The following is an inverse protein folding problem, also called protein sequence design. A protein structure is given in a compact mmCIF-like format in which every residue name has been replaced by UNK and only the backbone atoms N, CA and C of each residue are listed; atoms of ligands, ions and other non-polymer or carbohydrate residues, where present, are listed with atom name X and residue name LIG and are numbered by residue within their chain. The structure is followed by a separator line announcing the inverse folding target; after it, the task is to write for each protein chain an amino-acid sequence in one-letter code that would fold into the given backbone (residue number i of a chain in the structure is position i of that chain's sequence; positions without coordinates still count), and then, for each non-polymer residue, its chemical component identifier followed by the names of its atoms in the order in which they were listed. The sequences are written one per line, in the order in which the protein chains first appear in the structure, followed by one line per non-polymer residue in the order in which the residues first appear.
data_IF_332456258297
#
_entry.id   IF_332456258297
#
_cell.length_a   1.000
_cell.length_b   1.000
_cell.length_c   1.000
_cell.angle_alpha   90.00
_cell.angle_beta   90.00
_cell.angle_gamma   90.00
#
_symmetry.space_group_name_H-M   'P 1'
#
loop_
_entity.id
_entity.type
_entity.pdbx_description
1 polymer ?
#
# COMPACT_ATOMS: atom_id res chain seq x y z
N UNK A 1 -14.10 21.61 -4.91
CA UNK A 1 -13.68 20.35 -5.00
C UNK A 1 -14.51 19.22 -4.81
N UNK A 2 -15.42 18.85 -5.62
CA UNK A 2 -15.40 17.34 -4.96
C UNK A 2 -15.04 16.70 -4.14
N UNK A 3 -14.99 16.39 -3.33
CA UNK A 3 -14.87 15.46 -2.03
C UNK A 3 -15.70 14.34 -2.72
N UNK A 4 -14.78 13.41 -2.96
CA UNK A 4 -15.13 11.99 -3.41
C UNK A 4 -15.41 11.31 -1.56
N UNK A 5 -16.50 10.95 -1.16
CA UNK A 5 -16.62 10.07 0.41
C UNK A 5 -15.80 9.00 0.09
N UNK A 6 -15.58 8.33 -0.98
CA UNK A 6 -14.84 6.93 -1.01
C UNK A 6 -13.36 7.85 -1.09
N UNK A 7 -12.47 8.43 -1.80
CA UNK A 7 -11.60 8.81 -1.02
C UNK A 7 -11.50 9.60 -0.01
N UNK A 8 -12.12 10.27 0.61
CA UNK A 8 -11.79 10.63 2.01
C UNK A 8 -11.47 9.31 3.04
N UNK A 9 -12.62 8.03 2.90
CA UNK A 9 -12.52 7.22 3.84
C UNK A 9 -11.29 6.13 3.27
N UNK A 10 -10.78 6.03 2.07
CA UNK A 10 -9.52 5.57 1.64
C UNK A 10 -8.22 5.91 2.22
N UNK A 11 -8.09 7.47 2.29
CA UNK A 11 -7.35 8.30 2.70
C UNK A 11 -7.20 8.45 4.16
N UNK A 12 -8.55 8.45 5.10
CA UNK A 12 -8.35 8.19 5.98
C UNK A 12 -8.13 6.55 6.92
N UNK A 13 -7.83 5.51 6.03
CA UNK A 13 -7.91 4.03 6.30
C UNK A 13 -5.88 4.29 5.64
N UNK A 14 -5.39 4.88 5.13
CA UNK A 14 -4.38 4.90 4.57
C UNK A 14 -3.30 5.51 5.72
N UNK A 15 -4.03 6.36 6.89
CA UNK A 15 -3.37 7.41 7.59
C UNK A 15 -3.20 6.61 8.78
N UNK A 16 -3.96 6.07 8.97
CA UNK A 16 -4.29 4.77 10.20
C UNK A 16 -3.38 3.97 9.93
N UNK A 17 -3.64 3.23 8.94
CA UNK A 17 -2.02 2.47 8.90
C UNK A 17 -0.99 2.37 8.90
N UNK A 18 -0.41 3.94 8.20
CA UNK A 18 1.11 4.73 8.00
C UNK A 18 1.26 4.90 9.59
N UNK A 19 0.10 5.86 10.20
CA UNK A 19 0.63 6.04 11.80
C UNK A 19 0.69 4.71 12.37
N UNK A 20 0.36 3.57 12.34
CA UNK A 20 0.93 2.33 13.39
C UNK A 20 2.09 2.01 12.75
N UNK A 21 2.33 2.09 11.11
CA UNK A 21 3.63 1.44 10.88
C UNK A 21 4.97 2.55 11.23
N UNK A 22 4.48 4.14 11.43
CA UNK A 22 5.54 4.99 12.40
C UNK A 22 6.03 4.78 13.28
N UNK A 23 5.35 3.78 14.21
CA UNK A 23 5.45 4.06 15.64
C UNK A 23 6.44 2.90 16.15
N UNK A 24 6.51 1.72 14.82
CA UNK A 24 7.85 0.67 14.61
C UNK A 24 7.94 0.05 15.86
N UNK A 25 6.44 -0.40 16.44
CA UNK A 25 6.71 -1.58 17.70
C UNK A 25 6.56 -1.07 19.25
N UNK A 26 6.12 0.58 19.33
CA UNK A 26 5.70 1.00 20.59
C UNK A 26 4.66 0.78 20.99
N UNK A 27 3.68 0.39 19.97
CA UNK A 27 2.23 0.46 20.14
C UNK A 27 1.63 -1.03 21.03
N UNK A 28 0.76 -0.49 21.58
CA UNK A 28 0.75 -1.74 22.74
C UNK A 28 -0.73 -2.91 21.74
N UNK A 29 -0.12 -3.52 22.33
CA UNK A 29 -0.95 -4.66 21.48
C UNK A 29 -2.70 -5.13 21.41
N UNK A 30 -3.04 -4.14 22.61
CA UNK A 30 -4.28 -3.92 23.10
C UNK A 30 -4.87 -2.95 21.91
N UNK A 31 -3.92 -2.13 21.73
CA UNK A 31 -4.09 -0.72 21.02
C UNK A 31 -4.13 -0.85 19.74
N UNK A 32 -3.34 -2.33 19.33
CA UNK A 32 -3.55 -2.57 17.57
C UNK A 32 -3.91 -3.44 17.77
N UNK A 33 -4.54 -4.39 18.29
CA UNK A 33 -5.86 -4.84 18.32
C UNK A 33 -7.20 -4.04 17.65
N UNK A 34 -7.27 -2.60 18.36
CA UNK A 34 -8.62 -2.15 18.24
C UNK A 34 -8.57 -1.35 16.72
N UNK A 35 -7.40 -0.75 16.48
CA UNK A 35 -6.69 -0.08 15.23
C UNK A 35 -7.24 -1.00 14.24
N UNK A 36 -6.53 -2.55 14.17
CA UNK A 36 -6.89 -3.40 12.89
C UNK A 36 -8.81 -3.64 13.07
N UNK A 37 -9.13 -3.87 14.27
CA UNK A 37 -10.83 -3.99 14.32
C UNK A 37 -11.56 -2.86 13.45
N UNK A 38 -11.21 -1.84 14.12
CA UNK A 38 -11.55 -0.65 13.36
C UNK A 38 -11.53 -0.30 11.90
N UNK A 39 -10.12 -0.87 11.25
CA UNK A 39 -9.65 -1.10 10.19
C UNK A 39 -10.59 -2.03 8.86
N UNK A 40 -10.38 -3.19 9.69
CA UNK A 40 -11.64 -4.32 9.15
C UNK A 40 -12.94 -4.18 9.42
N UNK A 41 -13.75 -3.08 10.31
CA UNK A 41 -14.73 -2.83 10.35
C UNK A 41 -15.19 -1.98 9.09
N UNK A 42 -14.42 -0.27 8.90
CA UNK A 42 -14.72 0.16 7.66
C UNK A 42 -14.30 -0.46 6.39
N UNK A 43 -13.66 -1.25 6.30
CA UNK A 43 -13.46 -1.99 4.46
C UNK A 43 -14.38 -2.97 4.80
N UNK A 44 -14.79 -3.51 5.49
CA UNK A 44 -16.46 -4.40 5.37
C UNK A 44 -17.42 -3.28 4.81
N UNK A 45 -17.63 -2.52 5.73
CA UNK A 45 -18.42 -1.45 5.31
C UNK A 45 -18.24 -0.69 3.91
N UNK A 46 -17.22 -0.82 3.53
CA UNK A 46 -16.89 -0.20 1.72
C UNK A 46 -16.78 -1.06 0.91
N UNK A 47 -16.76 -2.52 1.15
CA UNK A 47 -16.72 -3.86 0.54
C UNK A 47 -15.27 -4.19 -0.14
N UNK A 48 -13.85 -3.79 0.89
CA UNK A 48 -12.57 -3.72 0.76
C UNK A 48 -12.56 -4.73 0.96
N UNK A 49 -12.48 -5.92 0.23
CA UNK A 49 -12.55 -7.39 0.62
C UNK A 49 -11.25 -7.73 0.95
N UNK A 50 -10.13 -7.03 0.26
CA UNK A 50 -8.68 -7.66 0.35
C UNK A 50 -8.28 -6.58 1.17
N UNK A 51 -8.62 -6.02 2.00
CA UNK A 51 -7.96 -4.66 3.25
C UNK A 51 -9.18 -6.02 4.04
N UNK A 52 -9.96 -5.92 4.34
CA UNK A 52 -10.80 -6.67 5.04
C UNK A 52 -10.10 -8.13 5.50
N UNK A 53 -9.59 -9.00 4.27
CA UNK A 53 -8.78 -10.60 4.51
C UNK A 53 -7.79 -9.65 5.19
N UNK A 54 -7.12 -8.86 4.52
CA UNK A 54 -5.34 -8.89 5.44
C UNK A 54 -5.65 -8.39 6.88
N UNK A 55 -6.67 -7.43 7.27
CA UNK A 55 -7.24 -7.18 8.78
C UNK A 55 -7.40 -8.15 9.63
N UNK A 56 -8.22 -9.24 9.00
CA UNK A 56 -8.73 -10.44 9.92
C UNK A 56 -7.33 -11.41 10.10
N UNK A 57 -6.58 -11.81 9.39
CA UNK A 57 -5.44 -12.59 9.20
C UNK A 57 -4.21 -11.62 10.00
N UNK A 58 -4.40 -11.06 9.97
CA UNK A 58 -3.36 -9.38 11.07
C UNK A 58 -4.23 -10.05 12.33
N UNK A 59 -4.89 -9.71 12.70
CA UNK A 59 -5.54 -9.97 14.04
C UNK A 59 -5.93 -11.30 14.44
N UNK A 60 -5.92 -12.52 13.59
CA UNK A 60 -5.55 -14.42 14.18
C UNK A 60 -4.11 -14.09 14.60
N UNK A 61 -2.94 -13.46 13.88
CA UNK A 61 -1.42 -13.34 14.00
C UNK A 61 -1.32 -12.81 15.07
N UNK A 62 -2.11 -11.97 15.39
CA UNK A 62 -1.45 -10.88 16.61
C UNK A 62 -2.11 -11.75 17.77
N UNK A 63 -2.96 -12.74 18.09
CA UNK A 63 -3.78 -13.61 19.36
C UNK A 63 -2.89 -14.39 19.38
N UNK A 64 -2.10 -14.81 17.75
CA UNK A 64 -1.44 -16.59 17.96
C UNK A 64 0.29 -16.16 18.73
N UNK A 65 0.65 -15.19 17.96
CA UNK A 65 2.15 -15.12 18.46
C UNK A 65 2.47 -13.41 19.06
N UNK A 66 1.20 -12.27 19.03
CA UNK A 66 1.73 -10.93 19.53
C UNK A 66 2.15 -9.97 18.33
N UNK A 67 2.43 -8.56 18.95
CA UNK A 67 3.36 -7.78 17.83
C UNK A 67 5.00 -8.20 17.85
N UNK A 68 4.92 -8.98 16.13
CA UNK A 68 5.92 -9.14 15.74
C UNK A 68 6.11 -9.00 14.40
N UNK A 69 7.14 -8.28 14.25
CA UNK A 69 8.05 -8.47 12.47
C UNK A 69 7.29 -8.29 11.45
N UNK A 70 6.34 -10.02 11.86
CA UNK A 70 5.12 -9.86 10.69
C UNK A 70 4.44 -8.93 10.32
N UNK A 71 3.81 -7.98 11.49
CA UNK A 71 2.69 -7.04 11.74
C UNK A 71 3.47 -5.69 10.53
N UNK A 72 4.74 -5.58 10.44
CA UNK A 72 4.56 -4.70 9.93
C UNK A 72 4.86 -4.77 8.23
N UNK A 73 4.83 -6.41 8.09
CA UNK A 73 4.69 -6.88 6.31
C UNK A 73 3.44 -6.83 6.21
N UNK A 74 2.38 -7.11 7.19
CA UNK A 74 0.76 -7.04 6.91
C UNK A 74 0.49 -5.32 7.07
N UNK A 75 1.01 -4.99 7.61
CA UNK A 75 0.96 -3.19 7.28
C UNK A 75 0.89 -2.45 6.19
N UNK A 76 2.10 -2.89 5.36
CA UNK A 76 2.54 -2.60 4.34
C UNK A 76 2.07 -3.78 3.05
N UNK A 77 1.37 -4.74 3.43
CA UNK A 77 0.15 -5.32 2.57
C UNK A 77 -1.23 -4.61 2.62
N UNK A 78 -1.43 -3.96 3.80
CA UNK A 78 -2.96 -3.21 3.66
C UNK A 78 -2.41 -1.97 3.19
N UNK A 79 -1.47 -1.40 3.27
CA UNK A 79 -1.16 0.29 2.63
C UNK A 79 -1.40 -0.07 1.15
N UNK A 80 -0.76 -1.44 0.53
CA UNK A 80 -0.58 -1.04 -0.83
C UNK A 80 -2.39 -1.69 -1.01
N UNK A 81 -2.32 -2.83 -0.82
CA UNK A 81 -4.02 -2.90 -0.82
C UNK A 81 -4.86 -1.68 -1.24
N UNK A 82 -4.82 -0.64 0.04
CA UNK A 82 -5.61 0.67 0.22
C UNK A 82 -5.68 1.25 -0.98
N UNK A 83 -4.10 1.51 -1.56
CA UNK A 83 -3.63 2.55 -2.73
C UNK A 83 -4.35 1.82 -3.95
N UNK A 84 -4.23 0.65 -4.65
CA UNK A 84 -4.67 -0.17 -5.36
C UNK A 84 -6.27 0.43 -5.80
N UNK A 85 -6.89 0.52 -4.35
CA UNK A 85 -8.11 0.79 -4.34
C UNK A 85 -8.82 2.02 -4.48
N UNK A 86 -7.34 3.33 -4.24
CA UNK A 86 -7.79 4.62 -4.63
C UNK A 86 -7.63 4.78 -6.05
N UNK A 87 -8.51 5.37 -7.18
CA UNK A 87 -8.61 5.71 -8.25
C UNK A 87 -7.36 6.47 -8.73
N UNK A 88 -6.57 5.88 -9.16
CA UNK A 88 -5.26 6.28 -9.54
C UNK A 88 -5.71 8.00 -10.45
N UNK A 89 -5.57 8.69 -9.84
CA UNK A 89 -5.18 10.19 -10.01
C UNK A 89 -4.71 10.41 -11.28
N UNK A 90 -4.98 9.85 -12.08
CA UNK A 90 -3.62 9.88 -13.78
C UNK A 90 -2.94 9.97 -13.22
N UNK A 91 -2.04 9.12 -12.63
CA UNK A 91 -0.48 9.64 -12.61
C UNK A 91 0.02 8.77 -13.62
N UNK A 92 0.46 9.63 -14.91
CA UNK A 92 0.52 9.49 -16.26
C UNK A 92 2.30 8.99 -15.67
N UNK A 93 2.60 7.29 -15.79
CA UNK A 93 3.52 6.92 -15.51
C UNK A 93 4.83 7.54 -16.90
N UNK A 94 5.12 8.54 -16.11
CA UNK A 94 6.50 9.31 -17.15
C UNK A 94 7.33 7.98 -16.96
N UNK A 95 7.88 7.69 -18.17
CA UNK A 95 8.38 6.56 -18.45
C UNK A 95 9.88 7.00 -18.03
N UNK A 96 10.45 6.27 -17.34
CA UNK A 96 11.64 6.67 -16.89
C UNK A 96 12.70 6.35 -18.18
N UNK A 97 13.36 7.51 -18.80
CA UNK A 97 14.06 7.37 -20.21
C UNK A 97 15.02 6.45 -19.87
N UNK A 98 14.63 5.54 -20.83
CA UNK A 98 16.18 4.39 -21.10
C UNK A 98 17.15 5.31 -21.47
N UNK A 99 18.54 5.10 -20.79
CA UNK A 99 19.64 4.92 -21.25
C UNK A 99 19.89 4.56 -23.02
N UNK A 100 19.83 5.88 -23.85
CA UNK A 100 20.38 5.67 -24.45
C UNK A 100 21.66 4.65 -25.50
N UNK A 101 21.23 3.54 -25.95
CA UNK A 101 22.04 2.34 -26.31
C UNK A 101 22.76 2.88 -27.52
N UNK A 102 24.03 3.02 -27.27
CA UNK A 102 24.93 3.58 -28.57
C UNK A 102 24.66 3.03 -29.32
N UNK A 103 24.17 3.35 -30.72
CA UNK A 103 24.48 2.42 -31.96
C UNK A 103 25.66 2.30 -32.63
N UNK A 104 25.97 1.03 -33.02
CA UNK A 104 27.16 0.58 -33.71
C UNK A 104 27.05 1.28 -35.36
N UNK A 105 28.34 1.55 -35.38
CA UNK A 105 28.55 2.55 -36.07
C UNK A 105 29.22 1.45 -37.44
N UNK A 106 28.39 1.18 -38.72
CA UNK A 106 28.05 0.41 -39.53
C UNK A 106 28.15 1.15 -40.78
N UNK A 107 28.63 1.06 -42.09
CA UNK A 107 28.72 1.98 -43.20
C UNK A 107 30.81 2.47 -43.66
N UNK A 108 31.17 1.74 -44.06
CA UNK A 108 31.37 1.34 -45.73
C UNK A 108 32.23 2.33 -46.37
N UNK A 109 32.92 1.51 -47.38
CA UNK A 109 34.06 1.96 -47.79
C UNK A 109 33.35 3.16 -48.98
N UNK A 110 34.15 3.86 -50.07
CA UNK A 110 34.55 3.91 -51.09
C UNK A 110 36.08 3.74 -51.57
N UNK A 111 36.27 3.64 -52.77
CA UNK A 111 37.27 3.18 -53.52
C UNK A 111 37.85 4.88 -54.27
N UNK A 112 39.23 4.18 -54.03
CA UNK A 112 40.34 5.17 -55.28
C UNK A 112 41.36 3.94 -55.60
#
# INVERSE_FOLDING_TARGET
MRHDPMLVILANLLCRVDGLAGERGHVSVVRLRDEIDQIRHIARAFRLDTVECLASTLQSALSLQGAGPVVMSYLDLMRDAIAAEMPEADVIPMPMTAKPARPAGNGAHPVA
#
